data_IF_352542642973
#
_entry.id   IF_352542642973
#
_cell.length_a   1.000
_cell.length_b   1.000
_cell.length_c   1.000
_cell.angle_alpha   90.00
_cell.angle_beta   90.00
_cell.angle_gamma   90.00
#
_symmetry.space_group_name_H-M   'P 1'
#
loop_
_entity.id
_entity.type
_entity.pdbx_description
1 polymer ?
#
# COMPACT_ATOMS: atom_id res chain seq x y z
N UNK A 1 1.49 -27.68 -7.58
CA UNK A 1 1.83 -26.09 -8.31
C UNK A 1 3.02 -25.38 -7.25
N UNK A 2 3.69 -24.36 -7.96
CA UNK A 2 4.73 -23.88 -7.43
C UNK A 2 3.57 -22.67 -7.10
N UNK A 3 4.01 -21.96 -5.53
CA UNK A 3 3.11 -21.35 -5.42
C UNK A 3 3.84 -19.59 -6.29
N UNK A 4 2.72 -18.92 -6.52
CA UNK A 4 3.07 -17.23 -7.25
C UNK A 4 2.76 -16.59 -6.18
N UNK A 5 3.32 -15.59 -5.53
CA UNK A 5 3.17 -14.60 -4.82
C UNK A 5 3.59 -13.71 -5.41
N UNK A 6 3.14 -12.00 -5.39
CA UNK A 6 4.11 -11.22 -6.33
C UNK A 6 3.85 -9.83 -4.32
N UNK A 7 4.89 -9.05 -4.56
CA UNK A 7 4.79 -7.97 -3.56
C UNK A 7 5.05 -6.57 -4.73
N UNK A 8 4.37 -6.06 -4.72
CA UNK A 8 4.16 -4.53 -4.88
C UNK A 8 3.98 -3.01 -3.95
N UNK A 9 5.09 -2.57 -4.19
CA UNK A 9 5.52 -1.95 -3.39
C UNK A 9 6.23 -0.61 -3.86
N UNK A 10 6.37 0.68 -2.79
CA UNK A 10 7.45 1.79 -3.08
C UNK A 10 8.92 1.47 -3.59
N UNK A 11 9.59 2.11 -4.34
CA UNK A 11 10.87 1.65 -4.69
C UNK A 11 11.94 1.77 -3.56
N UNK A 12 11.47 2.66 -2.76
CA UNK A 12 12.60 3.09 -0.81
C UNK A 12 12.32 1.21 -0.22
N UNK A 13 11.00 0.79 -0.27
CA UNK A 13 10.99 -0.85 0.49
C UNK A 13 11.56 -1.76 0.04
N UNK A 14 11.93 -1.68 -1.35
CA UNK A 14 12.01 -3.39 -2.62
C UNK A 14 13.07 -4.15 -1.52
N UNK A 15 14.17 -3.36 -1.22
CA UNK A 15 14.96 -4.17 -0.94
C UNK A 15 14.94 -4.57 0.67
N UNK A 16 14.33 -3.41 1.59
CA UNK A 16 13.65 -4.40 2.70
C UNK A 16 12.95 -5.61 2.77
N UNK A 17 11.80 -5.39 1.93
CA UNK A 17 11.07 -6.90 1.03
C UNK A 17 11.81 -8.23 0.86
N UNK A 18 12.82 -7.97 0.12
CA UNK A 18 13.61 -9.39 -0.18
C UNK A 18 14.57 -9.66 1.26
N UNK A 19 14.98 -8.85 2.25
CA UNK A 19 15.21 -9.02 3.29
C UNK A 19 14.56 -9.85 4.27
N UNK A 20 13.54 -9.63 4.46
CA UNK A 20 12.06 -9.69 5.25
C UNK A 20 11.84 -11.77 4.92
N UNK A 21 11.77 -11.27 3.40
CA UNK A 21 11.30 -13.06 3.03
C UNK A 21 12.71 -13.20 3.50
N UNK A 22 13.54 -13.08 2.97
CA UNK A 22 14.83 -14.48 3.32
C UNK A 22 14.68 -14.29 4.29
N UNK A 23 14.73 -13.45 5.52
CA UNK A 23 14.94 -13.87 7.02
C UNK A 23 13.50 -14.83 7.12
N UNK A 24 12.85 -14.90 6.80
CA UNK A 24 11.28 -14.95 7.60
C UNK A 24 10.48 -16.09 7.18
N UNK A 25 11.18 -16.23 5.95
CA UNK A 25 10.77 -17.97 5.01
C UNK A 25 11.97 -18.59 4.31
N UNK A 26 11.33 -19.62 3.91
CA UNK A 26 12.34 -20.46 2.75
C UNK A 26 11.53 -20.30 1.06
N UNK A 27 10.57 -19.14 1.47
CA UNK A 27 10.42 -18.34 0.07
C UNK A 27 11.81 -18.17 -0.71
N UNK A 28 11.45 -18.10 -1.97
CA UNK A 28 12.64 -18.12 -3.15
C UNK A 28 12.40 -16.04 -3.70
N UNK A 29 13.18 -15.35 -3.01
CA UNK A 29 12.70 -13.81 -3.53
C UNK A 29 13.48 -13.31 -4.81
N UNK A 30 12.37 -12.87 -5.58
CA UNK A 30 12.81 -12.34 -7.25
C UNK A 30 13.04 -10.90 -7.05
N UNK A 31 13.67 -10.00 -7.54
CA UNK A 31 13.65 -8.64 -7.39
C UNK A 31 13.55 -8.75 -9.13
N UNK A 32 12.58 -8.10 -9.35
CA UNK A 32 11.49 -7.42 -9.83
C UNK A 32 11.65 -6.08 -10.21
N UNK A 33 12.82 -5.56 -10.45
CA UNK A 33 13.12 -4.14 -10.93
C UNK A 33 14.63 -3.67 -11.13
N UNK A 34 14.64 -2.16 -11.87
CA UNK A 34 15.59 -2.39 -12.36
C UNK A 34 16.03 -2.72 -13.53
N UNK A 35 17.41 -2.69 -14.62
CA UNK A 35 17.65 -2.93 -15.61
C UNK A 35 17.08 -4.83 -16.27
N UNK A 36 17.08 -5.46 -14.79
CA UNK A 36 17.42 -7.15 -14.85
C UNK A 36 15.82 -7.59 -14.60
N UNK A 37 14.56 -6.30 -14.86
CA UNK A 37 13.69 -6.90 -14.09
C UNK A 37 13.11 -8.23 -15.41
N UNK A 38 12.89 -7.56 -16.56
CA UNK A 38 11.86 -8.86 -17.25
C UNK A 38 12.37 -9.90 -16.85
N UNK A 39 13.63 -10.18 -16.81
CA UNK A 39 14.24 -11.86 -16.56
C UNK A 39 13.83 -12.18 -15.18
N UNK A 40 14.03 -11.41 -14.14
CA UNK A 40 13.96 -11.80 -12.89
C UNK A 40 12.25 -12.28 -12.85
N UNK A 41 11.27 -11.04 -14.12
CA UNK A 41 9.98 -11.96 -14.03
C UNK A 41 9.82 -13.42 -14.58
N UNK A 42 10.27 -13.64 -15.58
CA UNK A 42 10.29 -15.10 -16.16
C UNK A 42 10.91 -15.94 -15.43
N UNK A 43 11.71 -15.57 -14.77
CA UNK A 43 12.09 -16.72 -13.97
C UNK A 43 11.52 -17.20 -12.35
N UNK A 44 10.76 -16.23 -12.21
CA UNK A 44 9.63 -15.79 -10.94
C UNK A 44 8.37 -17.11 -12.00
N UNK A 45 7.95 -16.35 -13.14
CA UNK A 45 7.14 -17.12 -13.58
C UNK A 45 7.52 -18.54 -13.79
N UNK A 46 8.65 -18.93 -14.39
CA UNK A 46 8.94 -20.40 -14.72
C UNK A 46 9.46 -21.45 -12.80
N UNK A 47 9.61 -20.77 -11.77
CA UNK A 47 9.76 -21.38 -10.68
C UNK A 47 9.54 -21.08 -9.58
N UNK A 48 8.14 -20.05 -9.60
CA UNK A 48 7.39 -19.65 -8.69
C UNK A 48 8.23 -19.01 -7.56
N UNK A 49 7.77 -18.58 -6.32
CA UNK A 49 8.18 -17.92 -4.89
C UNK A 49 7.68 -16.79 -5.09
N UNK A 50 8.28 -15.59 -4.64
CA UNK A 50 8.11 -13.86 -4.47
C UNK A 50 8.27 -13.07 -5.33
N UNK A 51 7.66 -12.70 -5.92
CA UNK A 51 8.35 -11.14 -7.23
C UNK A 51 7.95 -9.95 -6.48
N UNK A 52 8.88 -9.21 -6.49
CA UNK A 52 9.02 -8.02 -5.35
C UNK A 52 8.97 -6.90 -6.06
N UNK A 53 8.25 -6.47 -7.12
CA UNK A 53 8.26 -5.17 -7.71
C UNK A 53 7.77 -3.35 -7.56
N UNK A 54 7.77 -2.89 -8.02
CA UNK A 54 7.25 -1.01 -7.44
C UNK A 54 6.12 -1.14 -8.85
N UNK A 55 5.40 -0.10 -8.06
CA UNK A 55 4.20 0.02 -8.98
C UNK A 55 4.53 0.65 -10.22
N UNK A 56 5.59 1.26 -10.76
CA UNK A 56 5.89 1.87 -11.86
C UNK A 56 6.32 0.39 -12.85
N UNK A 57 7.26 -0.29 -12.25
CA UNK A 57 7.87 -1.79 -12.70
C UNK A 57 6.67 -2.24 -13.81
N UNK A 58 6.06 -2.96 -12.07
CA UNK A 58 4.96 -3.59 -12.78
C UNK A 58 3.41 -3.54 -14.09
N UNK A 59 3.64 -1.90 -14.08
CA UNK A 59 2.69 -1.54 -15.38
C UNK A 59 3.44 -1.49 -16.64
N UNK A 60 4.72 -1.92 -17.14
CA UNK A 60 5.63 -2.07 -17.56
C UNK A 60 5.82 -3.59 -17.96
N UNK A 61 5.48 -4.11 -17.40
CA UNK A 61 5.87 -5.65 -17.79
C UNK A 61 4.65 -6.38 -17.95
N UNK A 62 4.68 -7.40 -19.12
CA UNK A 62 3.54 -8.14 -19.57
C UNK A 62 2.85 -9.34 -18.61
N UNK A 63 2.31 -8.75 -18.36
CA UNK A 63 1.32 -9.59 -16.86
C UNK A 63 -0.11 -9.93 -17.23
N UNK A 64 -0.02 -9.53 -18.64
CA UNK A 64 -1.60 -9.61 -19.18
C UNK A 64 -1.48 -11.72 -19.33
N UNK A 65 -0.50 -12.04 -19.42
CA UNK A 65 -0.69 -13.52 -19.16
C UNK A 65 -0.08 -14.39 -18.39
N UNK A 66 -0.20 -13.43 -17.44
CA UNK A 66 -0.04 -14.32 -15.75
C UNK A 66 -1.59 -15.67 -15.67
N UNK A 67 -0.75 -16.50 -15.28
CA UNK A 67 -1.74 -17.36 -14.62
C UNK A 67 -1.87 -16.95 -13.16
N UNK A 68 -3.05 -18.21 -12.77
CA UNK A 68 -3.36 -17.23 -11.04
C UNK A 68 -2.02 -17.12 -10.63
N UNK A 69 -2.60 -15.82 -9.54
CA UNK A 69 -1.75 -15.53 -8.70
C UNK A 69 -1.98 -15.86 -7.22
N UNK A 70 -1.73 -16.42 -6.40
CA UNK A 70 -2.01 -17.39 -5.04
C UNK A 70 -1.69 -16.20 -4.09
N UNK A 71 -1.34 -15.18 -4.00
CA UNK A 71 -1.47 -14.28 -3.43
C UNK A 71 -0.78 -12.65 -3.53
N UNK A 72 -1.95 -11.87 -3.98
CA UNK A 72 -1.07 -10.67 -4.12
C UNK A 72 -0.88 -9.56 -2.69
N UNK A 73 0.50 -9.10 -2.46
CA UNK A 73 0.28 -8.04 -1.83
C UNK A 73 0.65 -6.76 -2.11
N UNK A 74 0.21 -5.42 -1.65
CA UNK A 74 0.33 -4.23 -2.14
C UNK A 74 0.27 -3.64 -0.63
N UNK A 75 1.62 -2.93 -0.89
CA UNK A 75 2.22 -2.30 0.87
C UNK A 75 2.00 -0.83 0.29
N UNK A 76 1.71 0.00 1.22
CA UNK A 76 1.25 1.22 0.54
C UNK A 76 0.16 1.40 -0.13
N UNK A 77 -0.69 0.48 -0.02
CA UNK A 77 -2.34 0.67 -0.92
C UNK A 77 -2.72 1.81 -0.96
N UNK A 78 -2.47 3.01 -0.04
CA UNK A 78 -2.93 4.47 -0.17
C UNK A 78 -2.44 4.89 -2.11
N UNK A 79 -1.47 4.25 -2.39
CA UNK A 79 -0.93 4.72 -3.90
C UNK A 79 -2.09 4.57 -4.68
N UNK A 80 -2.86 3.40 -4.69
CA UNK A 80 -3.75 3.09 -5.51
C UNK A 80 -5.18 3.66 -5.54
N UNK A 81 -5.78 4.44 -4.28
CA UNK A 81 -6.97 4.80 -3.75
C UNK A 81 -7.64 5.46 -5.16
N UNK A 82 -6.80 6.02 -6.36
CA UNK A 82 -7.76 6.87 -7.31
C UNK A 82 -7.88 5.61 -8.48
N UNK A 83 -9.49 5.54 -8.87
CA UNK A 83 -9.39 4.01 -9.80
C UNK A 83 -8.91 4.68 -10.95
N UNK A 84 -8.86 6.27 -11.41
CA UNK A 84 -8.30 6.81 -13.10
C UNK A 84 -7.41 6.62 -13.07
N UNK A 85 -6.11 5.99 -11.74
CA UNK A 85 -4.86 6.44 -11.90
C UNK A 85 -4.34 4.77 -12.82
N UNK A 86 -3.32 5.37 -13.97
CA UNK A 86 -2.70 3.89 -14.46
C UNK A 86 -2.34 3.17 -13.76
N UNK A 87 -1.77 3.54 -12.28
CA UNK A 87 -1.32 2.43 -11.48
C UNK A 87 -2.41 1.84 -10.64
N UNK A 88 -3.41 2.08 -10.26
CA UNK A 88 -4.91 1.83 -9.94
C UNK A 88 -5.04 0.33 -10.63
N UNK A 89 -5.34 0.92 -12.18
CA UNK A 89 -6.17 -0.07 -12.70
C UNK A 89 -5.27 -1.36 -13.51
N UNK A 90 -4.07 -1.28 -13.57
CA UNK A 90 -2.85 -2.14 -13.34
C UNK A 90 -2.92 -3.13 -11.93
N UNK A 91 -2.86 -2.46 -11.06
CA UNK A 91 -3.32 -3.26 -9.43
C UNK A 91 -4.57 -3.86 -9.10
N UNK A 92 -5.40 -3.63 -10.00
CA UNK A 92 -6.77 -3.84 -10.09
C UNK A 92 -6.96 -4.47 -11.15
N UNK A 93 -6.13 -5.05 -12.12
CA UNK A 93 -6.21 -6.03 -12.97
C UNK A 93 -5.70 -7.16 -12.54
N UNK A 94 -4.50 -7.19 -11.60
CA UNK A 94 -4.14 -8.11 -10.57
C UNK A 94 -4.88 -8.75 -9.70
N UNK A 95 -5.31 -7.72 -8.99
CA UNK A 95 -6.48 -8.68 -7.85
C UNK A 95 -7.44 -9.08 -8.35
N UNK A 96 -8.08 -9.01 -9.36
CA UNK A 96 -8.90 -9.86 -10.40
C UNK A 96 -8.24 -11.31 -10.66
N UNK A 97 -7.11 -11.63 -11.03
CA UNK A 97 -6.25 -12.98 -10.73
C UNK A 97 -5.64 -13.30 -10.19
N UNK A 98 -5.62 -12.78 -8.36
CA UNK A 98 -5.41 -13.53 -7.59
C UNK A 98 -6.40 -13.93 -6.80
N UNK A 99 -5.59 -15.26 -6.54
CA UNK A 99 -7.05 -16.01 -4.84
C UNK A 99 -7.29 -15.33 -3.86
N UNK A 100 -5.81 -14.32 -3.73
CA UNK A 100 -5.72 -14.17 -2.25
C UNK A 100 -5.08 -12.80 -2.39
N UNK A 101 -5.54 -11.51 -1.71
CA UNK A 101 -4.97 -10.24 -2.28
C UNK A 101 -4.79 -9.76 -0.67
N UNK A 102 -3.64 -8.91 0.11
CA UNK A 102 -3.56 -8.27 1.23
C UNK A 102 -2.94 -6.69 0.86
N UNK A 103 -3.98 -5.81 1.38
CA UNK A 103 -3.47 -4.48 1.09
C UNK A 103 -3.03 -3.97 2.11
N UNK A 104 -1.65 -3.42 2.21
CA UNK A 104 -0.93 -2.85 3.86
C UNK A 104 -1.57 -1.21 3.62
N UNK A 105 -1.36 -0.75 4.38
CA UNK A 105 -1.15 0.86 4.66
C UNK A 105 -0.79 1.57 5.95
N UNK A 106 0.19 2.57 6.13
CA UNK A 106 0.41 3.11 7.75
C UNK A 106 -0.22 4.44 7.73
N UNK A 107 -1.19 4.34 6.08
CA UNK A 107 -1.87 5.96 6.41
C UNK A 107 -3.79 5.53 6.74
N UNK A 108 -3.83 6.55 7.84
CA UNK A 108 -5.25 5.89 8.67
C UNK A 108 -5.85 6.65 7.19
N UNK A 109 -7.07 5.39 6.75
CA UNK A 109 -8.22 5.98 6.06
C UNK A 109 -9.43 6.32 6.18
N UNK A 110 -9.47 6.45 7.84
CA UNK A 110 -10.65 7.33 8.34
C UNK A 110 -10.77 8.59 7.81
N UNK A 111 -10.06 9.13 7.56
CA UNK A 111 -10.28 10.52 6.86
C UNK A 111 -10.41 10.83 5.06
N UNK A 112 -10.33 9.27 4.54
CA UNK A 112 -10.92 9.41 3.15
C UNK A 112 -11.93 7.95 2.86
N UNK A 113 -13.27 8.37 3.45
CA UNK A 113 -13.64 7.25 3.35
C UNK A 113 -14.11 6.44 2.37
N UNK A 114 -14.38 7.69 0.79
CA UNK A 114 -14.55 7.20 -0.34
C UNK A 114 -13.31 6.41 -1.09
N UNK A 115 -12.39 6.54 -0.68
CA UNK A 115 -10.74 5.75 -0.46
C UNK A 115 -11.11 4.45 0.17
N UNK A 116 -11.48 4.36 1.00
CA UNK A 116 -11.77 2.99 1.91
C UNK A 116 -12.58 2.38 0.96
N UNK A 117 -13.85 2.98 0.84
CA UNK A 117 -14.69 2.12 -0.04
C UNK A 117 -14.18 1.60 -1.26
N UNK A 118 -13.19 1.85 -1.84
CA UNK A 118 -13.19 2.06 -3.37
C UNK A 118 -12.11 0.83 -2.93
N UNK A 119 -10.68 1.04 -2.32
CA UNK A 119 -10.21 -0.18 -2.03
C UNK A 119 -10.65 -1.49 -1.44
N UNK A 120 -11.91 -1.26 -0.56
CA UNK A 120 -12.08 -2.55 0.31
C UNK A 120 -13.66 -3.49 -0.94
N UNK A 121 -13.87 -2.19 -1.86
CA UNK A 121 -14.87 -2.97 -2.80
C UNK A 121 -14.31 -3.33 -4.22
N UNK A 122 -12.80 -3.28 -4.07
CA UNK A 122 -12.46 -4.01 -4.59
C UNK A 122 -11.62 -5.79 -4.27
N UNK A 123 -11.43 -5.99 -3.31
CA UNK A 123 -11.80 -6.83 -2.43
C UNK A 123 -12.61 -7.84 -1.55
N UNK A 124 -13.86 -7.37 -1.73
CA UNK A 124 -14.95 -7.54 -0.73
C UNK A 124 -16.15 -6.75 -1.53
N UNK A 125 -16.67 -6.76 -3.16
CA UNK A 125 -17.87 -6.25 -3.48
C UNK A 125 -19.14 -6.07 -3.02
N UNK A 126 -19.66 -7.35 -1.83
CA UNK A 126 -20.74 -7.69 -1.62
C UNK A 126 -20.99 -6.64 -0.13
N UNK A 127 -19.67 -6.19 0.44
CA UNK A 127 -19.54 -5.48 1.73
C UNK A 127 -19.62 -4.14 0.78
N UNK A 128 -19.30 -3.36 -0.14
CA UNK A 128 -19.23 -2.42 -0.76
C UNK A 128 -20.44 -2.24 -1.34
N UNK A 129 -21.82 -2.82 -1.15
CA UNK A 129 -22.48 -2.79 -2.02
C UNK A 129 -23.32 -2.41 -0.03
N UNK A 130 -23.06 -2.75 0.71
CA UNK A 130 -23.74 -2.82 1.81
C UNK A 130 -23.41 -1.02 2.38
N UNK A 131 -22.06 -1.34 2.23
CA UNK A 131 -21.25 0.45 2.44
C UNK A 131 -22.09 1.70 1.88
N UNK A 132 -22.16 0.91 1.04
CA UNK A 132 -22.85 2.51 -0.07
C UNK A 132 -24.48 2.72 0.22
N UNK A 133 -25.11 1.80 0.80
CA UNK A 133 -26.25 1.80 1.42
C UNK A 133 -26.29 2.70 2.87
N UNK A 134 -24.95 2.50 3.30
CA UNK A 134 -25.00 3.12 5.07
C UNK A 134 -24.08 3.89 5.08
N UNK A 135 -23.76 4.95 4.20
CA UNK A 135 -23.05 6.30 3.96
C UNK A 135 -23.33 6.84 4.94
N UNK A 136 -24.47 7.23 5.23
CA UNK A 136 -25.26 7.78 6.34
C UNK A 136 -24.60 7.65 8.03
N UNK A 137 -23.75 6.18 8.16
CA UNK A 137 -23.47 5.99 9.11
C UNK A 137 -22.07 5.66 9.54
N UNK A 138 -21.27 6.42 8.54
CA UNK A 138 -19.78 6.90 8.56
C UNK A 138 -19.19 6.93 9.95
N UNK A 139 -18.18 6.59 10.68
CA UNK A 139 -17.52 6.54 11.56
C UNK A 139 -18.29 5.52 12.89
N UNK A 140 -19.56 5.16 12.57
CA UNK A 140 -20.22 4.56 13.60
C UNK A 140 -19.60 3.07 13.89
N UNK A 141 -20.25 2.48 15.06
CA UNK A 141 -19.56 1.08 15.38
C UNK A 141 -20.19 -0.04 14.27
N UNK A 142 -21.54 0.47 13.61
CA UNK A 142 -22.06 -0.55 12.83
C UNK A 142 -20.91 -0.38 11.45
N UNK A 143 -20.33 0.95 11.19
CA UNK A 143 -19.60 0.98 10.22
C UNK A 143 -18.52 -0.33 10.56
N UNK A 144 -17.44 -0.30 11.22
CA UNK A 144 -16.73 -0.89 11.72
C UNK A 144 -16.90 -2.51 11.87
N UNK A 145 -18.13 -2.60 12.46
CA UNK A 145 -18.63 -4.34 12.87
C UNK A 145 -18.67 -4.93 11.45
N UNK A 146 -19.22 -4.05 9.79
CA UNK A 146 -18.66 -4.53 8.35
C UNK A 146 -17.95 -4.93 8.03
N UNK A 147 -17.56 -3.90 8.46
CA UNK A 147 -15.55 -4.18 7.78
C UNK A 147 -14.49 -5.36 8.66
N UNK A 148 -15.19 -5.12 9.77
CA UNK A 148 -13.73 -6.07 10.49
C UNK A 148 -13.56 -7.09 10.01
N UNK A 149 -14.69 -7.87 8.99
CA UNK A 149 -13.97 -9.26 8.54
C UNK A 149 -13.16 -9.16 7.40
N UNK A 150 -12.61 -7.70 6.74
CA UNK A 150 -11.63 -7.73 5.84
C UNK A 150 -10.65 -6.23 5.99
N UNK A 151 -10.92 -5.77 7.25
CA UNK A 151 -10.12 -4.94 8.24
C UNK A 151 -9.62 -4.91 9.27
N UNK A 152 -8.28 -4.64 9.50
CA UNK A 152 -7.38 -4.90 10.69
C UNK A 152 -6.55 -3.71 10.96
N UNK A 153 -7.11 -2.71 11.84
CA UNK A 153 -6.23 -1.61 12.58
C UNK A 153 -5.75 -2.16 13.22
N UNK A 154 -4.41 -1.79 13.62
CA UNK A 154 -3.54 -1.74 14.83
C UNK A 154 -2.78 -0.19 15.46
N UNK A 155 -3.16 0.54 16.44
CA UNK A 155 -2.75 1.66 16.65
C UNK A 155 -1.03 1.32 17.26
N UNK A 156 0.05 2.12 17.46
CA UNK A 156 1.18 2.21 17.78
C UNK A 156 1.37 1.95 19.51
N UNK A 157 0.15 3.12 19.63
CA UNK A 157 -0.17 3.04 21.15
C UNK A 157 -0.57 1.28 21.78
N UNK A 158 -1.41 0.63 20.58
CA UNK A 158 -1.64 -0.36 21.42
C UNK A 158 -1.15 -1.72 21.07
N UNK A 159 0.26 -1.23 20.51
CA UNK A 159 1.08 -2.88 20.20
C UNK A 159 2.20 -2.59 20.91
N UNK A 160 2.76 -0.91 21.06
CA UNK A 160 3.93 -0.74 21.49
C UNK A 160 4.19 -0.21 22.69
N UNK A 161 4.20 -0.89 24.00
CA UNK A 161 4.13 -0.40 25.43
C UNK A 161 5.24 -0.44 25.73
N UNK A 162 6.67 -0.24 25.15
CA UNK A 162 8.08 0.06 25.26
C UNK A 162 8.17 1.24 24.79
N UNK A 163 7.31 1.63 23.66
CA UNK A 163 7.65 3.05 23.74
C UNK A 163 7.46 4.24 24.41
N UNK A 164 8.53 5.15 24.84
CA UNK A 164 8.77 6.41 25.61
C UNK A 164 6.94 7.25 25.60
N UNK A 165 6.64 7.49 26.27
CA UNK A 165 5.41 8.96 25.86
C UNK A 165 5.84 10.04 25.11
N UNK A 166 5.71 10.37 24.17
CA UNK A 166 5.84 10.82 22.84
C UNK A 166 5.97 12.63 23.52
N UNK A 167 7.37 13.09 23.78
CA UNK A 167 6.98 14.87 24.42
C UNK A 167 7.33 15.97 23.22
N UNK A 168 6.30 16.64 23.39
CA UNK A 168 6.41 17.63 21.96
C UNK A 168 6.64 18.45 22.85
N UNK A 169 8.13 19.29 22.49
CA UNK A 169 8.58 20.67 22.52
C UNK A 169 8.17 21.09 21.65
N UNK A 170 7.66 22.89 22.04
CA UNK A 170 7.34 24.15 21.07
C UNK A 170 8.55 24.79 21.49
N UNK A 171 9.72 24.80 20.50
CA UNK A 171 10.76 25.72 20.63
C UNK A 171 10.12 27.00 19.47
N UNK A 172 10.01 27.97 19.89
CA UNK A 172 9.58 29.60 19.28
C UNK A 172 11.11 30.37 18.91
N UNK A 173 11.59 30.10 17.41
CA UNK A 173 12.98 30.50 16.95
C UNK A 173 12.23 31.85 16.49
N UNK A 174 12.88 32.36 16.78
CA UNK A 174 12.81 34.62 16.08
C UNK A 174 13.55 34.67 15.09
N UNK A 175 13.39 34.49 13.87
CA UNK A 175 13.78 35.17 12.41
C UNK A 175 15.38 36.11 12.95
N UNK A 176 16.24 35.82 12.21
CA UNK A 176 17.07 37.22 12.04
C UNK A 176 16.79 37.61 11.37
N UNK A 177 17.23 39.42 11.25
CA UNK A 177 16.54 40.57 10.52
C UNK A 177 16.46 40.16 9.06
N UNK A 178 17.71 39.93 8.48
CA UNK A 178 17.99 39.33 6.54
C UNK A 178 16.97 38.17 6.78
N UNK A 179 16.49 36.92 7.52
CA UNK A 179 16.05 35.41 7.65
C UNK A 179 14.73 36.14 7.29
N UNK A 180 14.30 37.16 8.41
CA UNK A 180 12.99 37.36 8.44
C UNK A 180 12.76 38.91 7.08
N UNK A 181 13.39 39.19 6.33
CA UNK A 181 13.10 39.76 5.62
C UNK A 181 13.31 38.93 4.05
N UNK A 182 13.63 37.77 3.96
CA UNK A 182 13.40 36.38 2.89
C UNK A 182 12.23 35.71 2.86
N UNK A 183 11.72 36.11 4.35
CA UNK A 183 10.45 34.93 4.58
C UNK A 183 9.29 35.81 4.16
N UNK A 184 9.37 36.95 4.43
CA UNK A 184 8.24 38.30 3.82
C UNK A 184 8.13 38.25 2.87
N UNK A 185 8.98 38.56 2.09
CA UNK A 185 9.06 38.36 0.26
C UNK A 185 8.94 37.19 0.00
N UNK A 186 9.27 35.82 0.30
CA UNK A 186 8.60 34.61 -0.20
C UNK A 186 7.16 34.92 0.33
N UNK A 187 6.43 35.10 0.81
CA UNK A 187 4.85 34.95 1.49
C UNK A 187 4.48 35.81 0.54
N UNK A 188 5.63 37.03 0.24
CA UNK A 188 4.52 38.03 -0.62
C UNK A 188 4.30 37.79 -2.38
N UNK A 189 5.29 36.87 -2.85
CA UNK A 189 5.46 36.35 -3.96
C UNK A 189 4.77 34.89 -4.62
N UNK A 190 4.47 34.24 -3.43
CA UNK A 190 3.65 33.11 -3.04
C UNK A 190 2.39 33.26 -3.11
#
# INVERSE_FOLDING_TARGET
>A
GQNAFIVVCPASIVINWMREIEKHSELKPFLVHGPSRERAFDQWQAEGGVAITTYETIQRLKHENLDTIDLLVVDEAHYVKNPDAKRSQTIYSLTERSENVLYLTGTPLENQLAEMVNLVGKLQPDITREMENSVQYIGSNIFKEKIAPVYLRRNKEDVLTELPELTQVEEWLSFGQEEGQIYREAVRNG
#
